data_IF_192453974979
#
_entry.id   IF_192453974979
#
_cell.length_a   1.000
_cell.length_b   1.000
_cell.length_c   1.000
_cell.angle_alpha   90.00
_cell.angle_beta   90.00
_cell.angle_gamma   90.00
#
_symmetry.space_group_name_H-M   'P 1'
#
loop_
_entity.id
_entity.type
_entity.pdbx_description
1 polymer ?
#
# COMPACT_ATOMS: atom_id res chain seq x y z
N UNK A 1 1.31 -15.22 5.95
CA UNK A 1 1.01 -13.77 5.98
C UNK A 1 2.27 -12.94 5.70
N UNK A 2 2.40 -12.47 4.46
CA UNK A 2 3.55 -11.67 4.07
C UNK A 2 3.29 -10.19 4.33
N UNK A 3 4.32 -9.37 4.10
CA UNK A 3 4.22 -7.93 4.30
C UNK A 3 4.52 -7.17 3.03
N UNK A 4 3.64 -6.25 2.66
CA UNK A 4 3.82 -5.47 1.45
C UNK A 4 4.35 -4.07 1.76
N UNK A 5 5.17 -3.54 0.87
CA UNK A 5 5.75 -2.21 1.05
C UNK A 5 5.45 -1.31 -0.14
N UNK A 6 4.70 -0.25 0.10
CA UNK A 6 4.34 0.70 -0.95
C UNK A 6 4.85 2.10 -0.63
N UNK A 7 5.44 2.75 -1.62
CA UNK A 7 5.95 4.09 -1.43
C UNK A 7 5.28 5.11 -2.33
N UNK A 8 5.84 6.31 -2.39
CA UNK A 8 5.29 7.37 -3.22
C UNK A 8 3.86 7.71 -2.80
N UNK A 9 3.60 7.59 -1.50
CA UNK A 9 2.27 7.88 -0.96
C UNK A 9 2.13 9.35 -0.61
N UNK A 10 1.00 9.94 -0.98
CA UNK A 10 0.73 11.35 -0.70
C UNK A 10 -0.27 11.50 0.44
N UNK A 11 -0.60 12.74 0.80
CA UNK A 11 -1.55 13.02 1.87
C UNK A 11 -2.80 12.15 1.73
N UNK A 12 -3.42 12.20 0.56
CA UNK A 12 -4.62 11.43 0.29
C UNK A 12 -4.66 10.99 -1.17
N UNK A 13 -3.75 10.09 -1.54
CA UNK A 13 -3.68 9.60 -2.90
C UNK A 13 -4.77 8.55 -3.17
N UNK A 14 -4.56 7.34 -2.66
CA UNK A 14 -5.52 6.27 -2.87
C UNK A 14 -5.30 5.11 -1.89
N UNK A 15 -4.08 4.99 -1.36
CA UNK A 15 -3.75 3.93 -0.42
C UNK A 15 -4.81 3.80 0.67
N UNK A 16 -5.04 4.89 1.41
CA UNK A 16 -6.03 4.89 2.47
C UNK A 16 -7.44 4.75 1.90
N UNK A 17 -7.56 4.92 0.58
CA UNK A 17 -8.85 4.83 -0.10
C UNK A 17 -9.11 3.40 -0.57
N UNK A 18 -8.05 2.67 -0.87
CA UNK A 18 -8.16 1.29 -1.34
C UNK A 18 -8.20 0.30 -0.19
N UNK A 19 -7.62 0.68 0.95
CA UNK A 19 -7.59 -0.19 2.12
C UNK A 19 -8.98 -0.72 2.44
N UNK A 20 -10.01 0.03 2.06
CA UNK A 20 -11.39 -0.37 2.31
C UNK A 20 -11.82 -1.48 1.35
N UNK A 21 -11.31 -1.43 0.13
CA UNK A 21 -11.63 -2.43 -0.87
C UNK A 21 -10.64 -3.59 -0.82
N UNK A 22 -9.41 -3.31 -0.41
CA UNK A 22 -8.38 -4.34 -0.31
C UNK A 22 -8.81 -5.47 0.63
N UNK A 23 -9.75 -5.17 1.52
CA UNK A 23 -10.24 -6.15 2.47
C UNK A 23 -11.31 -7.05 1.85
N UNK A 24 -11.97 -6.54 0.81
CA UNK A 24 -13.01 -7.29 0.12
C UNK A 24 -12.43 -8.20 -0.95
N UNK A 25 -11.26 -7.82 -1.49
CA UNK A 25 -10.61 -8.61 -2.52
C UNK A 25 -9.32 -9.24 -2.00
N UNK A 26 -8.68 -8.57 -1.04
CA UNK A 26 -7.44 -9.08 -0.48
C UNK A 26 -7.58 -9.51 0.97
N UNK A 27 -8.52 -8.89 1.68
CA UNK A 27 -8.75 -9.20 3.08
C UNK A 27 -7.54 -8.83 3.93
N UNK A 28 -7.06 -7.60 3.76
CA UNK A 28 -5.90 -7.13 4.51
C UNK A 28 -6.11 -7.29 6.01
N UNK A 29 -5.07 -7.78 6.70
CA UNK A 29 -5.13 -7.98 8.14
C UNK A 29 -4.65 -6.75 8.89
N UNK A 30 -3.57 -6.15 8.40
CA UNK A 30 -3.00 -4.97 9.03
C UNK A 30 -2.56 -3.95 7.98
N UNK A 31 -3.06 -2.73 8.08
CA UNK A 31 -2.72 -1.67 7.14
C UNK A 31 -2.45 -0.36 7.87
N UNK A 32 -1.25 0.18 7.69
CA UNK A 32 -0.86 1.43 8.33
C UNK A 32 -0.09 2.32 7.37
N UNK A 33 0.29 3.50 7.84
CA UNK A 33 1.05 4.45 7.03
C UNK A 33 2.04 5.24 7.87
N UNK A 34 2.87 6.04 7.21
CA UNK A 34 3.87 6.84 7.91
C UNK A 34 3.53 8.32 7.85
N UNK A 35 4.35 9.15 8.47
CA UNK A 35 4.13 10.59 8.49
C UNK A 35 5.32 11.33 7.87
N UNK A 36 5.17 12.64 7.71
CA UNK A 36 6.23 13.48 7.15
C UNK A 36 7.40 13.62 8.11
N UNK A 37 7.21 13.19 9.35
CA UNK A 37 8.25 13.29 10.37
C UNK A 37 8.56 14.74 10.71
N UNK A 38 7.53 15.57 10.65
CA UNK A 38 7.67 16.99 10.96
C UNK A 38 6.31 17.65 11.18
N UNK A 39 5.36 17.31 10.32
CA UNK A 39 4.01 17.86 10.43
C UNK A 39 3.00 16.80 10.85
N UNK A 40 3.47 15.57 11.03
CA UNK A 40 2.61 14.47 11.43
C UNK A 40 1.55 14.19 10.38
N UNK A 41 1.90 14.40 9.11
CA UNK A 41 0.99 14.17 8.00
C UNK A 41 1.45 13.00 7.14
N UNK A 42 0.52 12.25 6.54
CA UNK A 42 0.83 11.11 5.69
C UNK A 42 1.55 11.53 4.41
N UNK A 43 2.81 11.14 4.29
CA UNK A 43 3.61 11.47 3.11
C UNK A 43 4.93 10.70 3.11
N UNK A 44 5.05 9.74 2.20
CA UNK A 44 6.26 8.94 2.12
C UNK A 44 6.01 7.54 1.61
N UNK A 45 5.39 6.71 2.45
CA UNK A 45 5.08 5.34 2.08
C UNK A 45 4.08 4.72 3.04
N UNK A 46 3.72 3.47 2.78
CA UNK A 46 2.76 2.79 3.63
C UNK A 46 3.09 1.32 3.82
N UNK A 47 2.21 0.60 4.51
CA UNK A 47 2.43 -0.83 4.75
C UNK A 47 1.11 -1.59 4.65
N UNK A 48 1.20 -2.88 4.33
CA UNK A 48 0.02 -3.73 4.20
C UNK A 48 0.34 -5.18 4.54
N UNK A 49 -0.49 -5.78 5.39
CA UNK A 49 -0.30 -7.17 5.79
C UNK A 49 -1.38 -8.06 5.21
N UNK A 50 -0.98 -8.99 4.37
CA UNK A 50 -1.92 -9.92 3.74
C UNK A 50 -1.32 -11.31 3.61
N UNK A 51 -2.16 -12.29 3.28
CA UNK A 51 -1.71 -13.66 3.13
C UNK A 51 -0.65 -13.78 2.04
N UNK A 52 -0.16 -15.00 1.82
CA UNK A 52 0.86 -15.23 0.81
C UNK A 52 0.24 -15.71 -0.50
N UNK A 53 -0.94 -15.18 -0.81
CA UNK A 53 -1.64 -15.54 -2.03
C UNK A 53 -1.95 -14.30 -2.88
N UNK A 54 -2.36 -13.23 -2.22
CA UNK A 54 -2.68 -11.98 -2.91
C UNK A 54 -1.44 -11.11 -3.09
N UNK A 55 -0.45 -11.30 -2.21
CA UNK A 55 0.78 -10.53 -2.27
C UNK A 55 1.56 -10.82 -3.55
N UNK A 56 1.41 -12.04 -4.07
CA UNK A 56 2.10 -12.45 -5.29
C UNK A 56 1.63 -11.63 -6.48
N UNK A 57 0.31 -11.51 -6.63
CA UNK A 57 -0.27 -10.76 -7.73
C UNK A 57 -0.47 -9.29 -7.37
N UNK A 58 -0.60 -9.02 -6.08
CA UNK A 58 -0.80 -7.66 -5.59
C UNK A 58 0.23 -6.70 -6.17
N UNK A 59 1.49 -7.11 -6.17
CA UNK A 59 2.58 -6.29 -6.70
C UNK A 59 2.81 -6.57 -8.19
N UNK A 60 2.48 -7.79 -8.60
CA UNK A 60 2.66 -8.22 -9.98
C UNK A 60 2.00 -7.27 -10.98
N UNK A 61 0.70 -7.07 -10.85
CA UNK A 61 -0.04 -6.20 -11.77
C UNK A 61 -0.10 -4.75 -11.29
N UNK A 62 0.28 -4.52 -10.03
CA UNK A 62 0.24 -3.16 -9.49
C UNK A 62 1.57 -2.42 -9.72
N UNK A 63 2.58 -2.78 -8.95
CA UNK A 63 3.88 -2.13 -9.04
C UNK A 63 4.34 -2.01 -10.50
N UNK A 64 4.80 -0.82 -10.87
CA UNK A 64 5.28 -0.57 -12.24
C UNK A 64 5.74 0.88 -12.38
N UNK A 65 4.80 1.81 -12.30
CA UNK A 65 5.12 3.23 -12.42
C UNK A 65 4.38 4.04 -11.35
N UNK A 66 4.38 5.35 -11.53
CA UNK A 66 3.71 6.25 -10.58
C UNK A 66 2.44 6.82 -11.19
N UNK A 67 1.29 6.40 -10.65
CA UNK A 67 0.00 6.88 -11.16
C UNK A 67 -0.88 7.36 -10.00
N UNK A 68 -2.16 7.56 -10.28
CA UNK A 68 -3.11 8.02 -9.28
C UNK A 68 -3.70 6.83 -8.51
N UNK A 69 -2.83 6.03 -7.92
CA UNK A 69 -3.28 4.88 -7.16
C UNK A 69 -3.65 3.71 -8.05
N UNK A 70 -2.97 3.58 -9.18
CA UNK A 70 -3.24 2.50 -10.13
C UNK A 70 -2.11 1.49 -10.13
N UNK A 71 -0.90 1.94 -9.84
CA UNK A 71 0.27 1.08 -9.80
C UNK A 71 1.16 1.40 -8.61
N UNK A 72 1.74 2.60 -8.61
CA UNK A 72 2.63 3.01 -7.52
C UNK A 72 3.81 2.08 -7.40
N UNK A 73 4.88 2.55 -6.77
CA UNK A 73 6.08 1.75 -6.57
C UNK A 73 5.94 0.85 -5.36
N UNK A 74 5.22 -0.26 -5.52
CA UNK A 74 5.00 -1.20 -4.44
C UNK A 74 5.91 -2.42 -4.59
N UNK A 75 6.22 -3.07 -3.46
CA UNK A 75 7.07 -4.25 -3.46
C UNK A 75 7.04 -4.94 -2.11
N UNK A 76 7.46 -6.21 -2.09
CA UNK A 76 7.49 -6.99 -0.86
C UNK A 76 8.42 -6.35 0.16
N UNK A 77 7.93 -6.19 1.39
CA UNK A 77 8.71 -5.60 2.46
C UNK A 77 9.92 -6.46 2.80
#
# INVERSE_FOLDING_TARGET
MRNIYVGNLVYSATSEQVKELFSQFGKVFNVKLIYDRETKKPKGFGFVEMQEESVSEAIAKLDNTDFMGRTIRVTEANPKKSLEHHHHHH
#
